data_IF_668481862001
#
_entry.id   IF_668481862001
#
_cell.length_a   1.000
_cell.length_b   1.000
_cell.length_c   1.000
_cell.angle_alpha   90.00
_cell.angle_beta   90.00
_cell.angle_gamma   90.00
#
_symmetry.space_group_name_H-M   'P 1'
#
loop_
_entity.id
_entity.type
_entity.pdbx_description
1 polymer ?
#
# COMPACT_ATOMS: atom_id res chain seq x y z
N UNK A 1 -35.08 26.05 7.65
CA UNK A 1 -33.01 25.85 6.66
C UNK A 1 -32.53 25.01 7.45
N UNK A 2 -32.81 23.81 6.52
CA UNK A 2 -32.87 22.07 6.94
C UNK A 2 -31.00 22.16 6.59
N UNK A 3 -30.22 21.98 7.90
CA UNK A 3 -28.49 21.75 8.24
C UNK A 3 -28.78 20.35 7.27
N UNK A 4 -28.40 19.94 6.01
CA UNK A 4 -28.36 18.47 5.79
C UNK A 4 -27.12 17.84 6.55
N UNK A 5 -27.22 17.25 7.26
CA UNK A 5 -26.58 16.41 8.01
C UNK A 5 -25.58 15.52 7.14
N UNK A 6 -24.67 16.20 6.71
CA UNK A 6 -23.48 15.52 5.57
C UNK A 6 -22.71 14.65 6.30
N UNK A 7 -23.32 13.75 7.01
CA UNK A 7 -22.59 13.00 8.23
C UNK A 7 -21.65 11.43 6.71
N UNK A 8 -20.91 12.18 6.60
CA UNK A 8 -20.07 11.43 5.70
C UNK A 8 -19.25 10.66 6.20
N UNK A 9 -19.72 9.44 6.05
CA UNK A 9 -19.84 8.14 5.86
C UNK A 9 -18.11 7.85 6.33
N UNK A 10 -17.78 7.56 8.02
CA UNK A 10 -16.47 7.90 8.25
C UNK A 10 -15.37 7.18 7.52
N UNK A 11 -16.00 5.74 7.30
CA UNK A 11 -15.30 5.07 6.08
C UNK A 11 -14.77 6.07 4.62
N UNK A 12 -15.58 6.54 3.97
CA UNK A 12 -15.29 7.29 3.20
C UNK A 12 -14.48 8.60 3.10
N UNK A 13 -14.22 9.36 4.56
CA UNK A 13 -13.38 10.19 5.34
C UNK A 13 -11.98 9.84 5.09
N UNK A 14 -12.18 8.51 5.37
CA UNK A 14 -10.96 7.38 5.42
C UNK A 14 -10.31 7.16 4.22
N UNK A 15 -11.14 6.63 3.51
CA UNK A 15 -10.86 6.59 2.24
C UNK A 15 -9.94 7.15 1.56
N UNK A 16 -10.66 8.87 1.35
CA UNK A 16 -10.30 9.94 1.17
C UNK A 16 -8.48 10.87 1.51
N UNK A 17 -8.64 10.03 3.20
CA UNK A 17 -7.20 10.50 3.33
C UNK A 17 -6.56 9.33 2.81
N UNK A 18 -6.65 8.51 2.92
CA UNK A 18 -5.32 7.05 2.34
C UNK A 18 -5.11 7.48 0.77
N UNK A 19 -6.56 7.97 0.24
CA UNK A 19 -5.70 8.06 -1.18
C UNK A 19 -5.05 9.13 -1.72
N UNK A 20 -4.90 10.75 -0.47
CA UNK A 20 -4.49 11.50 -0.72
C UNK A 20 -2.90 11.31 0.03
N UNK A 21 -2.81 10.47 0.38
CA UNK A 21 -1.61 10.11 1.12
C UNK A 21 -0.89 9.19 -0.10
N UNK A 22 -1.55 8.00 -0.74
CA UNK A 22 -0.75 7.71 -1.77
C UNK A 22 -0.48 9.02 -3.05
N UNK A 23 -1.42 9.71 -3.68
CA UNK A 23 -0.98 10.20 -4.37
C UNK A 23 0.58 11.56 -3.92
N UNK A 24 0.15 12.15 -2.43
CA UNK A 24 1.65 13.14 -1.96
C UNK A 24 2.51 11.94 -1.65
N UNK A 25 2.29 10.60 -1.62
CA UNK A 25 3.81 9.30 -1.45
C UNK A 25 4.40 9.40 -2.90
N UNK A 26 3.28 8.95 -4.19
CA UNK A 26 3.24 9.00 -5.33
C UNK A 26 4.46 10.20 -5.57
N UNK A 27 4.28 11.41 -5.87
CA UNK A 27 4.69 12.81 -5.98
C UNK A 27 5.60 12.73 -5.47
N UNK A 28 6.04 12.45 -4.17
CA UNK A 28 7.64 12.30 -3.41
C UNK A 28 8.22 11.55 -3.76
N UNK A 29 8.19 10.60 -4.47
CA UNK A 29 8.38 9.23 -4.91
C UNK A 29 9.15 10.08 -6.23
N UNK A 30 8.76 10.64 -7.36
CA UNK A 30 8.89 11.50 -8.50
C UNK A 30 9.52 12.21 -7.87
N UNK A 31 9.94 13.10 -7.22
CA UNK A 31 10.83 14.34 -6.83
C UNK A 31 12.13 13.37 -6.23
N UNK A 32 12.20 12.81 -5.64
CA UNK A 32 13.17 11.73 -5.01
C UNK A 32 14.29 10.94 -6.62
N UNK A 33 12.97 10.34 -7.04
CA UNK A 33 14.10 10.30 -8.59
C UNK A 33 14.94 10.85 -9.72
N UNK A 34 14.06 12.36 -9.30
CA UNK A 34 14.89 13.51 -9.82
C UNK A 34 16.45 14.00 -9.35
N UNK A 35 16.36 13.45 -7.86
CA UNK A 35 17.55 13.49 -7.05
C UNK A 35 18.62 12.77 -7.36
N UNK A 36 18.27 11.58 -8.13
CA UNK A 36 19.17 10.26 -8.33
C UNK A 36 19.60 10.00 -6.91
N UNK A 37 18.83 10.51 -5.45
CA UNK A 37 19.50 9.90 -4.47
C UNK A 37 19.03 8.52 -3.71
N UNK A 38 19.41 7.27 -3.82
CA UNK A 38 19.10 5.78 -3.79
C UNK A 38 18.53 6.10 -1.75
N UNK A 39 18.79 6.63 -1.21
CA UNK A 39 18.60 6.69 0.07
C UNK A 39 17.03 7.60 -0.01
N UNK A 40 16.82 8.59 -0.97
CA UNK A 40 16.14 9.22 -0.70
C UNK A 40 14.57 8.62 -1.72
N UNK A 41 14.77 7.72 -3.20
CA UNK A 41 14.35 6.71 -3.18
C UNK A 41 13.67 5.99 -2.52
N UNK A 42 14.62 5.08 -1.75
CA UNK A 42 13.81 3.95 -1.12
C UNK A 42 13.07 4.54 -0.02
N UNK A 43 13.10 5.40 1.01
CA UNK A 43 12.24 6.19 2.07
C UNK A 43 10.98 6.14 1.04
N UNK A 44 11.13 7.29 -0.20
CA UNK A 44 9.72 7.84 -0.68
C UNK A 44 9.16 6.46 -1.29
N UNK A 45 9.68 5.19 -1.57
CA UNK A 45 9.21 3.94 -2.21
C UNK A 45 8.53 3.45 -0.59
N UNK A 46 9.29 3.15 0.05
CA UNK A 46 8.60 2.58 1.66
C UNK A 46 7.64 3.15 2.16
N UNK A 47 7.36 5.55 2.53
CA UNK A 47 6.16 5.89 2.51
C UNK A 47 5.18 5.81 1.51
N UNK A 48 5.51 5.44 0.37
CA UNK A 48 4.28 5.22 -0.82
C UNK A 48 3.84 3.57 -0.31
N UNK A 49 4.24 2.47 -0.20
CA UNK A 49 3.73 1.17 0.22
C UNK A 49 3.12 1.29 1.45
N UNK A 50 3.87 2.18 2.64
CA UNK A 50 2.69 2.84 4.28
C UNK A 50 1.46 3.14 3.42
N UNK A 51 1.38 3.75 2.53
CA UNK A 51 0.26 4.99 1.98
C UNK A 51 -0.90 3.65 1.16
N UNK A 52 -0.30 3.08 0.28
CA UNK A 52 -1.06 1.61 -0.35
C UNK A 52 -1.57 0.67 0.46
N UNK A 53 -1.06 0.22 1.60
CA UNK A 53 -1.12 -0.38 2.29
C UNK A 53 -2.16 0.41 3.40
N UNK A 54 -2.41 1.15 3.73
CA UNK A 54 -3.50 1.97 4.10
C UNK A 54 -4.66 2.11 3.35
N UNK A 55 -4.42 2.25 2.07
CA UNK A 55 -5.96 2.00 1.19
C UNK A 55 -6.39 1.49 1.25
N UNK A 56 -5.11 -0.36 1.05
CA UNK A 56 -5.82 -1.24 0.78
C UNK A 56 -6.73 -1.86 1.90
N UNK A 57 -6.17 -1.54 3.38
CA UNK A 57 -6.79 -1.47 4.39
C UNK A 57 -7.92 -1.39 4.75
N UNK A 58 -8.67 -0.24 3.98
CA UNK A 58 -9.75 0.50 3.49
C UNK A 58 -10.59 -0.36 2.76
N UNK A 59 -10.24 -1.77 2.10
CA UNK A 59 -10.93 -2.15 0.75
C UNK A 59 -10.86 -1.30 -0.68
N UNK A 60 -9.52 -0.22 -0.51
CA UNK A 60 -9.45 0.40 -1.97
C UNK A 60 -9.37 -0.68 -2.84
N UNK A 61 -9.92 -0.34 -4.52
CA UNK A 61 -9.43 -1.40 -5.57
C UNK A 61 -8.27 -0.54 -6.25
N UNK A 62 -7.27 -1.73 -6.60
CA UNK A 62 -6.23 -1.82 -7.22
C UNK A 62 -6.64 -0.47 -8.36
N UNK A 63 -7.47 -0.39 -9.11
CA UNK A 63 -7.73 0.28 -9.78
C UNK A 63 -7.65 1.96 -10.19
N UNK A 64 -7.98 2.11 -8.70
CA UNK A 64 -7.96 3.38 -8.16
C UNK A 64 -6.64 3.72 -7.58
N UNK A 65 -6.31 2.97 -6.69
CA UNK A 65 -4.47 3.40 -6.62
C UNK A 65 -3.97 3.34 -7.78
N UNK A 66 -3.87 2.55 -8.85
CA UNK A 66 -2.96 2.75 -10.03
C UNK A 66 -3.94 4.11 -10.38
N UNK A 67 -5.21 4.40 -10.62
CA UNK A 67 -5.15 6.01 -11.35
C UNK A 67 -4.66 7.00 -10.58
N UNK A 68 -4.23 7.15 -9.29
CA UNK A 68 -4.15 7.92 -8.35
C UNK A 68 -2.23 8.23 -8.47
N UNK A 69 -1.69 7.09 -9.09
CA UNK A 69 -0.12 7.11 -9.22
C UNK A 69 0.10 7.18 -10.63
N UNK A 70 -0.99 7.17 -11.70
CA UNK A 70 -0.72 7.08 -12.96
C UNK A 70 -0.12 6.26 -13.47
N UNK A 71 -0.23 5.12 -13.25
CA UNK A 71 0.01 3.46 -13.43
C UNK A 71 -1.43 2.47 -13.70
N UNK A 72 -1.32 1.83 -14.92
CA UNK A 72 -2.33 0.66 -14.89
C UNK A 72 -2.08 -0.19 -13.81
N UNK A 73 -3.75 -0.73 -13.63
CA UNK A 73 -4.00 -1.88 -12.49
C UNK A 73 -3.31 -3.01 -12.20
N UNK A 74 -2.97 -3.18 -13.32
CA UNK A 74 -2.10 -4.58 -13.00
C UNK A 74 -0.66 -4.46 -12.69
N UNK A 75 0.23 -3.15 -12.85
CA UNK A 75 1.48 -2.56 -12.50
C UNK A 75 1.21 -2.38 -10.97
N UNK A 76 0.36 -1.83 -10.53
CA UNK A 76 0.18 -1.26 -9.29
C UNK A 76 0.01 -3.19 -8.21
N UNK A 77 -1.08 -3.50 -8.84
CA UNK A 77 -1.35 -4.83 -7.88
C UNK A 77 0.42 -5.91 -8.44
N UNK A 78 0.61 -6.06 -8.96
CA UNK A 78 2.35 -6.40 -9.33
C UNK A 78 3.59 -6.34 -8.21
N UNK A 79 3.08 -4.66 -7.90
CA UNK A 79 4.08 -4.10 -7.26
C UNK A 79 3.89 -3.87 -5.75
N UNK A 80 2.64 -3.64 -5.14
CA UNK A 80 2.15 -3.47 -4.15
C UNK A 80 1.65 -4.97 -3.54
N UNK A 81 1.17 -5.70 -4.20
CA UNK A 81 0.29 -6.90 -3.75
C UNK A 81 1.59 -7.77 -2.92
N UNK A 82 3.15 -7.54 -2.55
CA UNK A 82 4.21 -7.93 -1.82
C UNK A 82 3.47 -7.75 -0.56
N UNK A 83 2.10 -8.17 0.42
CA UNK A 83 1.98 -8.41 1.65
C UNK A 83 3.75 -9.76 2.51
N UNK A 84 4.35 -9.39 2.85
CA UNK A 84 4.53 -10.18 3.32
C UNK A 84 3.66 -11.09 4.43
N UNK A 85 3.65 -12.32 4.34
CA UNK A 85 2.73 -13.11 5.45
C UNK A 85 2.78 -12.58 6.57
N UNK A 86 2.18 -12.17 7.37
CA UNK A 86 1.67 -11.52 9.00
C UNK A 86 2.06 -13.06 9.96
N UNK A 87 2.41 -14.37 9.19
CA UNK A 87 2.16 -15.08 10.04
C UNK A 87 3.38 -15.99 9.15
N UNK A 88 4.29 -15.85 9.03
CA UNK A 88 6.22 -16.30 8.35
C UNK A 88 7.32 -16.17 9.80
N UNK A 89 6.42 -16.83 10.57
CA UNK A 89 7.47 -16.92 11.80
C UNK A 89 8.61 -17.99 11.52
N UNK A 90 9.78 -17.59 11.32
CA UNK A 90 10.64 -18.22 10.83
C UNK A 90 11.03 -19.49 12.66
N UNK A 91 10.94 -20.57 12.72
CA UNK A 91 11.80 -21.53 13.54
C UNK A 91 10.59 -21.32 14.79
N UNK A 92 10.08 -22.65 14.83
CA UNK A 92 9.48 -23.71 15.85
C UNK A 92 9.55 -24.99 15.45
N UNK A 93 10.36 -25.85 15.52
CA UNK A 93 9.86 -27.00 14.82
C UNK A 93 9.23 -28.15 15.73
N UNK A 94 9.55 -29.26 16.00
CA UNK A 94 10.69 -30.89 15.09
C UNK A 94 10.31 -31.44 14.41
N UNK A 95 10.82 -31.98 13.92
CA UNK A 95 11.07 -33.56 13.60
C UNK A 95 11.09 -34.56 12.26
N UNK A 96 11.54 -34.88 11.77
CA UNK A 96 11.97 -36.11 11.08
C UNK A 96 10.69 -37.12 10.49
N UNK A 97 11.01 -37.27 9.27
CA UNK A 97 10.47 -38.23 8.15
C UNK A 97 11.70 -39.71 8.62
N UNK A 98 11.65 -40.75 9.08
CA UNK A 98 12.74 -41.91 8.87
C UNK A 98 12.59 -42.37 7.02
N UNK A 99 13.68 -42.44 6.46
CA UNK A 99 13.40 -43.07 5.45
C UNK A 99 13.33 -44.62 5.24
N UNK A 100 12.55 -44.83 5.20
CA UNK A 100 12.29 -46.52 4.78
C UNK A 100 12.88 -46.91 3.86
N UNK A 101 14.24 -47.77 3.85
CA UNK A 101 14.71 -48.86 3.04
C UNK A 101 14.36 -49.94 4.12
#
# INVERSE_FOLDING_TARGET
MTATDTKAKPHGVRVTTAMRGVELAGNGLVAAKRTRSVALIARAEGELQTAVDAARDLDVEWGRIGSALGIARGNAYQRYRRKPPINSMPGTGPRAQPRSL
#
